data_IF_652613834712
#
_entry.id   IF_652613834712
#
_cell.length_a   1.000
_cell.length_b   1.000
_cell.length_c   1.000
_cell.angle_alpha   90.00
_cell.angle_beta   90.00
_cell.angle_gamma   90.00
#
_symmetry.space_group_name_H-M   'P 1'
#
loop_
_entity.id
_entity.type
_entity.pdbx_description
1 polymer ?
#
# COMPACT_ATOMS: atom_id res chain seq x y z
N UNK A 1 -11.81 -23.27 -54.09
CA UNK A 1 -11.39 -22.20 -53.01
C UNK A 1 -12.07 -21.73 -51.82
N UNK A 2 -13.54 -21.72 -52.11
CA UNK A 2 -14.38 -21.17 -50.72
C UNK A 2 -14.50 -22.05 -49.79
N UNK A 3 -14.32 -23.22 -50.22
CA UNK A 3 -13.87 -24.16 -48.72
C UNK A 3 -12.59 -23.78 -47.91
N UNK A 4 -11.48 -24.01 -48.62
CA UNK A 4 -10.29 -23.31 -48.19
C UNK A 4 -10.51 -22.02 -47.15
N UNK A 5 -10.92 -21.33 -47.35
CA UNK A 5 -11.18 -20.06 -47.27
C UNK A 5 -11.99 -20.30 -45.62
N UNK A 6 -13.14 -20.86 -45.87
CA UNK A 6 -13.77 -21.37 -44.43
C UNK A 6 -13.12 -21.76 -43.27
N UNK A 7 -11.97 -22.64 -43.23
CA UNK A 7 -11.22 -23.77 -43.04
C UNK A 7 -10.19 -22.64 -42.14
N UNK A 8 -9.69 -21.32 -43.00
CA UNK A 8 -8.47 -20.78 -42.21
C UNK A 8 -9.34 -19.52 -41.82
N UNK A 9 -10.93 -19.15 -42.07
CA UNK A 9 -11.28 -17.95 -41.15
C UNK A 9 -11.77 -19.01 -39.30
N UNK A 10 -12.47 -20.31 -39.71
CA UNK A 10 -12.33 -21.21 -38.49
C UNK A 10 -11.28 -21.36 -37.73
N UNK A 11 -9.61 -21.65 -37.65
CA UNK A 11 -8.72 -21.85 -37.28
C UNK A 11 -8.21 -20.24 -36.81
N UNK A 12 -8.29 -19.48 -37.66
CA UNK A 12 -8.16 -17.90 -36.90
C UNK A 12 -9.03 -17.60 -35.73
N UNK A 13 -10.54 -17.90 -35.95
CA UNK A 13 -11.14 -17.40 -35.03
C UNK A 13 -10.78 -18.39 -33.74
N UNK A 14 -10.54 -19.38 -33.74
CA UNK A 14 -9.96 -20.65 -32.73
C UNK A 14 -8.95 -20.21 -31.74
N UNK A 15 -8.07 -19.84 -32.36
CA UNK A 15 -6.70 -18.69 -31.50
C UNK A 15 -6.96 -17.49 -31.65
N UNK A 16 -7.91 -16.54 -32.04
CA UNK A 16 -8.58 -15.40 -30.90
C UNK A 16 -8.85 -15.81 -29.81
N UNK A 17 -9.79 -16.84 -29.36
CA UNK A 17 -10.70 -17.31 -28.22
C UNK A 17 -9.43 -18.09 -27.30
N UNK A 18 -8.48 -18.76 -27.87
CA UNK A 18 -6.87 -19.14 -27.01
C UNK A 18 -6.07 -18.10 -26.58
N UNK A 19 -5.86 -17.26 -27.34
CA UNK A 19 -5.01 -16.03 -27.10
C UNK A 19 -5.12 -14.96 -25.94
N UNK A 20 -6.43 -14.27 -26.38
CA UNK A 20 -6.61 -13.64 -24.87
C UNK A 20 -7.18 -14.29 -23.31
N UNK A 21 -7.35 -15.29 -23.44
CA UNK A 21 -7.16 -15.67 -21.77
C UNK A 21 -6.26 -16.02 -20.82
N UNK A 22 -4.61 -15.97 -21.62
CA UNK A 22 -3.31 -15.56 -20.86
C UNK A 22 -3.00 -14.22 -20.50
N UNK A 23 -3.21 -13.24 -21.01
CA UNK A 23 -2.18 -12.29 -20.88
C UNK A 23 -2.93 -11.19 -19.89
N UNK A 24 -3.97 -11.51 -19.37
CA UNK A 24 -5.04 -10.55 -18.03
C UNK A 24 -4.52 -10.92 -17.05
N UNK A 25 -3.61 -12.24 -16.54
CA UNK A 25 -3.67 -12.28 -15.11
C UNK A 25 -2.51 -11.55 -14.40
N UNK A 26 -2.90 -10.23 -14.74
CA UNK A 26 -2.06 -9.47 -14.09
C UNK A 26 -1.88 -9.27 -12.69
N UNK A 27 -1.95 -10.48 -11.93
CA UNK A 27 -1.59 -10.45 -10.72
C UNK A 27 -0.88 -9.07 -9.55
N UNK A 28 -1.46 -7.76 -9.85
CA UNK A 28 -1.14 -6.68 -9.41
C UNK A 28 -1.49 -6.92 -7.72
N UNK A 29 -0.09 -7.79 -7.01
CA UNK A 29 0.03 -7.30 -5.87
C UNK A 29 -0.11 -6.04 -5.43
N UNK A 30 -0.95 -4.84 -4.94
CA UNK A 30 -1.17 -4.39 -4.63
C UNK A 30 -0.16 -4.16 -3.12
N UNK A 31 0.87 -3.55 -3.59
CA UNK A 31 1.94 -3.43 -2.14
C UNK A 31 1.24 -3.10 -1.18
N UNK A 32 1.03 -3.34 -0.34
CA UNK A 32 0.11 -2.64 0.99
C UNK A 32 1.05 -1.04 1.65
N UNK A 33 0.22 0.01 1.05
CA UNK A 33 0.66 1.19 1.16
C UNK A 33 -0.05 1.42 2.48
N UNK A 34 0.96 2.05 3.57
CA UNK A 34 2.53 2.02 3.66
C UNK A 34 3.27 0.61 3.85
N UNK A 35 4.34 0.66 2.72
CA UNK A 35 5.34 -0.63 3.94
C UNK A 35 5.37 -0.46 5.57
N UNK A 36 5.01 -1.35 5.52
CA UNK A 36 4.74 -1.52 7.50
C UNK A 36 6.20 -1.29 7.83
N UNK A 37 6.08 -0.62 9.03
CA UNK A 37 7.26 -0.38 9.83
C UNK A 37 7.40 -1.33 10.69
N UNK A 38 8.71 -0.97 12.00
CA UNK A 38 8.58 -1.65 13.13
C UNK A 38 7.72 -1.12 14.12
N UNK A 39 6.59 -1.77 14.95
CA UNK A 39 6.24 -1.21 16.17
C UNK A 39 6.88 -1.09 17.18
N UNK A 40 7.95 -1.74 17.46
CA UNK A 40 8.39 -1.19 18.70
C UNK A 40 9.04 -0.21 18.75
N UNK A 41 10.22 0.28 17.39
CA UNK A 41 10.59 1.16 17.10
C UNK A 41 9.60 2.03 17.07
N UNK A 42 8.42 2.59 16.48
CA UNK A 42 7.32 3.21 16.64
C UNK A 42 7.08 3.57 17.50
N UNK A 43 7.19 2.37 18.49
CA UNK A 43 6.58 2.83 20.34
C UNK A 43 7.46 3.82 20.88
N UNK A 44 9.16 3.36 20.61
CA UNK A 44 9.93 4.45 21.37
C UNK A 44 10.15 5.61 20.74
N UNK A 45 9.59 5.82 19.17
CA UNK A 45 10.12 7.15 18.58
C UNK A 45 8.80 8.07 19.08
N UNK A 46 7.56 7.28 19.15
CA UNK A 46 6.65 8.34 19.91
C UNK A 46 6.49 8.68 21.26
N UNK A 47 7.31 8.15 22.04
CA UNK A 47 7.83 8.43 23.40
C UNK A 47 9.04 9.29 23.72
N UNK A 48 10.36 9.55 22.60
CA UNK A 48 11.10 10.04 22.43
C UNK A 48 10.91 11.44 22.07
N UNK A 49 10.29 11.73 20.65
CA UNK A 49 9.94 12.81 20.33
C UNK A 49 8.72 13.52 20.42
N UNK A 50 7.48 12.61 19.91
CA UNK A 50 6.20 12.94 19.99
C UNK A 50 5.35 14.12 20.82
N UNK A 51 6.09 14.23 21.87
CA UNK A 51 5.96 15.33 22.94
C UNK A 51 6.56 16.56 22.77
N UNK A 52 7.55 16.76 22.23
CA UNK A 52 8.73 17.68 21.88
C UNK A 52 7.68 19.18 21.53
N UNK A 53 6.63 18.78 20.63
CA UNK A 53 5.92 20.31 20.36
C UNK A 53 4.36 20.79 20.79
N UNK A 54 3.74 19.25 20.81
CA UNK A 54 2.26 19.62 21.46
C UNK A 54 2.36 18.11 22.51
N UNK A 55 1.61 17.87 23.48
CA UNK A 55 1.25 16.80 24.14
C UNK A 55 0.89 15.74 23.18
N UNK A 56 1.19 14.10 23.59
CA UNK A 56 1.07 13.06 22.75
C UNK A 56 -0.56 12.96 22.53
N UNK A 57 -0.70 12.63 20.92
CA UNK A 57 -2.13 12.59 20.67
C UNK A 57 -1.95 10.79 20.73
N UNK A 58 -3.44 10.34 21.04
CA UNK A 58 -3.63 9.33 21.57
C UNK A 58 -4.07 8.34 20.29
N UNK A 59 -3.60 6.81 20.34
CA UNK A 59 -3.65 6.21 18.48
C UNK A 59 -5.37 6.18 18.01
N UNK A 60 -6.33 6.31 19.12
CA UNK A 60 -7.64 6.10 19.33
C UNK A 60 -7.91 7.39 18.80
N UNK A 61 -7.74 8.58 18.25
CA UNK A 61 -7.75 9.97 18.42
C UNK A 61 -8.77 9.81 16.78
N UNK A 62 -7.77 9.27 15.81
CA UNK A 62 -7.70 9.11 14.33
C UNK A 62 -8.18 7.64 14.17
N UNK A 63 -8.73 7.83 12.82
CA UNK A 63 -8.63 6.65 11.89
C UNK A 63 -7.56 6.18 11.34
N UNK A 64 -7.12 4.97 10.77
CA UNK A 64 -5.78 4.67 10.47
C UNK A 64 -5.11 5.24 9.26
N UNK A 65 -6.08 5.58 8.28
CA UNK A 65 -5.88 6.27 7.02
C UNK A 65 -5.37 7.68 7.21
N UNK A 66 -6.14 8.14 8.53
CA UNK A 66 -5.82 9.83 9.08
C UNK A 66 -4.36 9.44 9.51
N UNK A 67 -3.65 8.78 9.89
CA UNK A 67 -2.60 8.24 10.26
C UNK A 67 -1.43 8.58 9.56
N UNK A 68 -1.63 7.76 8.43
CA UNK A 68 -0.84 8.38 7.85
C UNK A 68 -0.56 9.57 6.95
N UNK A 69 -1.77 10.41 6.78
CA UNK A 69 -1.44 11.67 6.27
C UNK A 69 -0.61 12.86 7.53
N UNK A 70 -1.24 12.33 8.64
CA UNK A 70 -0.99 13.08 10.10
C UNK A 70 0.53 12.87 10.48
N UNK A 71 0.97 11.36 9.76
CA UNK A 71 2.64 11.25 10.51
C UNK A 71 3.45 11.54 9.27
N UNK A 72 2.91 11.65 7.88
CA UNK A 72 4.04 12.18 7.09
C UNK A 72 3.66 13.96 7.26
N UNK A 73 2.92 14.36 7.45
CA UNK A 73 2.83 16.02 8.11
C UNK A 73 4.23 15.75 8.97
N UNK A 74 3.89 15.03 10.20
CA UNK A 74 5.12 15.07 10.97
C UNK A 74 6.30 14.73 10.70
N UNK A 75 6.59 13.99 9.77
CA UNK A 75 7.95 14.00 9.01
C UNK A 75 8.38 15.18 8.90
N UNK A 76 7.98 15.81 8.40
CA UNK A 76 8.88 17.37 7.92
C UNK A 76 8.89 17.94 9.23
N UNK A 77 7.92 18.49 10.19
CA UNK A 77 7.77 18.97 11.16
C UNK A 77 8.98 18.48 12.22
N UNK A 78 9.00 17.20 12.61
CA UNK A 78 9.87 16.29 13.52
C UNK A 78 10.82 16.29 13.16
N UNK A 79 11.48 15.95 11.68
CA UNK A 79 13.13 16.00 11.25
C UNK A 79 12.68 13.90 11.24
N UNK A 80 11.66 13.73 11.19
CA UNK A 80 11.75 12.07 11.04
C UNK A 80 12.58 11.87 9.41
N UNK A 81 13.04 10.62 9.29
CA UNK A 81 13.84 9.77 8.09
C UNK A 81 12.52 8.89 7.80
N UNK A 82 12.27 8.24 6.70
CA UNK A 82 11.65 8.07 6.02
C UNK A 82 10.82 6.24 6.71
N UNK A 83 11.89 5.92 7.36
CA UNK A 83 11.94 4.33 8.10
C UNK A 83 11.28 4.96 9.20
N UNK A 84 11.53 6.11 10.23
CA UNK A 84 10.78 6.41 11.43
C UNK A 84 9.34 6.82 11.10
N UNK A 85 9.58 7.25 9.99
CA UNK A 85 7.95 7.95 9.58
C UNK A 85 7.03 6.32 9.55
N UNK A 86 7.39 5.18 8.64
CA UNK A 86 6.55 4.13 9.07
C UNK A 86 6.58 3.29 10.18
N UNK A 87 7.74 3.38 10.70
CA UNK A 87 7.71 2.75 12.03
C UNK A 87 6.22 3.46 13.22
N UNK A 88 6.73 4.50 13.26
CA UNK A 88 5.74 5.54 13.83
C UNK A 88 4.01 4.86 12.98
N UNK A 89 3.88 5.26 11.87
CA UNK A 89 2.45 4.99 11.28
C UNK A 89 2.13 3.70 11.77
N UNK A 90 3.16 2.46 11.95
CA UNK A 90 2.48 0.75 11.95
C UNK A 90 2.05 1.11 13.38
N UNK A 91 3.06 1.95 14.61
CA UNK A 91 2.80 1.69 15.95
C UNK A 91 1.39 2.18 16.10
N UNK A 92 0.96 3.98 15.30
CA UNK A 92 -0.47 4.84 15.46
C UNK A 92 -1.56 3.43 15.51
N UNK A 93 -1.24 3.28 14.08
CA UNK A 93 -2.09 1.89 13.57
C UNK A 93 -2.53 0.84 14.39
N UNK A 94 -1.38 0.04 14.89
CA UNK A 94 -1.52 -0.91 15.78
C UNK A 94 -2.22 -0.74 16.94
N UNK A 95 -2.15 0.47 17.61
CA UNK A 95 -2.39 0.63 19.30
C UNK A 95 -3.45 1.40 18.83
N UNK A 96 -4.48 1.46 17.89
CA UNK A 96 -5.89 2.00 17.48
C UNK A 96 -6.47 1.19 18.19
N UNK A 97 -7.18 0.72 18.79
CA UNK A 97 -8.22 -0.05 19.28
C UNK A 97 -9.30 -0.19 19.64
#
# INVERSE_FOLDING_TARGET
MKKQMISITRVMALSVLLGTGSGFFQTAVAAEWPVKGDFGKGAQLWVENCNRCHSYRDPQELRDDQWISSIYHMRIRAGLTGQQTRDLVTFMQKSNK
#
